data_IF_238261527170
#
_entry.id   IF_238261527170
#
_cell.length_a   1.000
_cell.length_b   1.000
_cell.length_c   1.000
_cell.angle_alpha   90.00
_cell.angle_beta   90.00
_cell.angle_gamma   90.00
#
_symmetry.space_group_name_H-M   'P 1'
#
loop_
_entity.id
_entity.type
_entity.pdbx_description
1 polymer ?
#
# COMPACT_ATOMS: atom_id res chain seq x y z
N UNK A 1 -8.89 -14.17 8.37
CA UNK A 1 -8.50 -13.83 7.06
C UNK A 1 -8.16 -12.76 7.27
N UNK A 2 -9.48 -11.73 7.72
CA UNK A 2 -8.93 -10.06 7.86
C UNK A 2 -8.26 -9.79 9.12
N UNK A 3 -8.73 -10.76 10.23
CA UNK A 3 -7.54 -10.64 11.84
C UNK A 3 -6.71 -11.01 11.35
N UNK A 4 -5.80 -11.80 10.59
CA UNK A 4 -4.77 -12.35 10.17
C UNK A 4 -4.14 -11.27 9.68
N UNK A 5 -4.21 -10.65 8.39
CA UNK A 5 -3.76 -9.19 7.92
C UNK A 5 -3.61 -7.98 9.00
N UNK A 6 -4.52 -7.71 9.73
CA UNK A 6 -4.37 -6.98 10.68
C UNK A 6 -3.12 -7.27 11.87
N UNK A 7 -3.47 -8.43 12.01
CA UNK A 7 -1.75 -8.84 13.12
C UNK A 7 -0.57 -8.72 12.17
N UNK A 8 -0.83 -9.15 10.83
CA UNK A 8 0.65 -9.57 10.22
C UNK A 8 1.12 -8.19 10.06
N UNK A 9 0.32 -7.41 9.75
CA UNK A 9 0.64 -5.55 9.27
C UNK A 9 0.54 -4.84 10.46
N UNK A 10 0.72 -5.46 11.68
CA UNK A 10 0.54 -5.00 12.96
C UNK A 10 0.05 -3.32 13.28
N UNK A 11 -1.34 -3.55 12.75
CA UNK A 11 -2.27 -2.38 12.64
C UNK A 11 -2.57 -2.24 13.95
N UNK A 12 -3.16 -2.54 14.36
CA UNK A 12 -2.82 -2.17 15.96
C UNK A 12 -1.86 -2.80 17.28
N UNK A 13 -1.60 -2.12 18.10
CA UNK A 13 -0.99 -2.19 19.03
C UNK A 13 -1.52 -3.31 20.32
N UNK A 14 -2.87 -3.00 20.37
CA UNK A 14 -3.87 -3.81 21.78
C UNK A 14 -4.06 -4.82 20.94
N UNK A 15 -4.31 -5.90 21.74
CA UNK A 15 -5.41 -7.30 21.22
C UNK A 15 -6.14 -7.01 21.41
N UNK A 16 -7.04 -6.29 22.11
CA UNK A 16 -8.75 -5.67 22.32
C UNK A 16 -8.89 -4.92 20.83
N UNK A 17 -8.55 -4.47 20.37
CA UNK A 17 -8.05 -3.74 19.20
C UNK A 17 -8.57 -4.28 17.98
N UNK A 18 -8.48 -5.50 17.85
CA UNK A 18 -8.83 -6.50 16.90
C UNK A 18 -10.12 -7.15 16.74
N UNK A 19 -11.05 -6.70 17.48
CA UNK A 19 -12.84 -6.83 17.39
C UNK A 19 -12.92 -6.27 16.08
N UNK A 20 -13.86 -6.97 14.88
CA UNK A 20 -14.10 -6.63 13.90
C UNK A 20 -15.29 -5.80 13.90
N UNK A 21 -16.13 -5.79 15.27
CA UNK A 21 -17.45 -5.51 15.33
C UNK A 21 -17.23 -3.86 16.51
N UNK A 22 -15.88 -3.64 15.92
CA UNK A 22 -15.62 -2.29 17.19
C UNK A 22 -15.92 -0.89 15.79
N UNK A 23 -16.68 -0.05 16.33
CA UNK A 23 -16.91 1.27 15.36
C UNK A 23 -15.81 1.88 15.43
N UNK A 24 -15.26 2.28 13.83
CA UNK A 24 -14.15 2.91 13.95
C UNK A 24 -14.48 4.44 13.04
N UNK A 25 -14.09 5.42 13.57
CA UNK A 25 -14.16 6.92 12.77
C UNK A 25 -12.87 7.32 12.47
N UNK A 26 -12.83 8.00 11.27
CA UNK A 26 -11.39 8.55 10.86
C UNK A 26 -10.92 9.25 12.02
N UNK A 27 -11.57 9.58 13.30
CA UNK A 27 -11.12 10.21 14.51
C UNK A 27 -9.95 8.73 15.70
N UNK A 28 -10.53 7.83 15.23
CA UNK A 28 -9.84 6.63 16.40
C UNK A 28 -8.76 6.19 15.68
N UNK A 29 -8.82 6.34 14.29
CA UNK A 29 -7.57 5.34 13.44
C UNK A 29 -6.34 6.36 12.89
N UNK A 30 -4.87 6.32 13.30
CA UNK A 30 -4.19 6.95 12.37
C UNK A 30 -3.87 6.92 10.82
N UNK A 31 -3.37 7.83 9.95
CA UNK A 31 -3.72 7.71 8.89
C UNK A 31 -2.57 6.29 8.05
N UNK A 32 -1.53 6.01 8.63
CA UNK A 32 -0.81 4.61 8.57
C UNK A 32 -2.38 3.67 8.68
N UNK A 33 -2.37 3.28 9.94
CA UNK A 33 -3.49 2.87 10.13
C UNK A 33 -4.60 2.39 9.11
N UNK A 34 -5.12 3.72 8.67
CA UNK A 34 -6.28 4.06 7.77
C UNK A 34 -6.06 2.94 6.75
N UNK A 35 -4.66 2.90 5.67
CA UNK A 35 -3.88 2.67 4.86
C UNK A 35 -3.75 1.44 4.96
N UNK A 36 -3.04 0.52 6.01
CA UNK A 36 -2.70 -0.82 6.32
C UNK A 36 -4.13 -1.50 5.68
N UNK A 37 -5.38 -0.64 6.42
CA UNK A 37 -6.82 -1.35 6.48
C UNK A 37 -7.30 -1.06 5.36
N UNK A 38 -6.90 -0.39 4.72
CA UNK A 38 -7.20 -0.07 2.84
C UNK A 38 -6.79 -1.34 1.86
N UNK A 39 -5.17 -1.74 2.27
CA UNK A 39 -5.00 -2.66 1.59
C UNK A 39 -5.11 -4.23 2.05
N UNK A 40 -5.70 -3.85 3.25
CA UNK A 40 -6.22 -5.63 4.27
C UNK A 40 -7.72 -5.87 2.99
N UNK A 41 -8.32 -4.88 3.01
CA UNK A 41 -9.34 -4.55 1.73
C UNK A 41 -8.81 -5.16 0.47
N UNK A 42 -8.29 -4.80 0.18
CA UNK A 42 -7.72 -5.21 -1.70
C UNK A 42 -7.09 -6.71 -1.64
N UNK A 43 -6.64 -6.52 -0.76
CA UNK A 43 -5.94 -8.59 -0.44
C UNK A 43 -6.96 -9.66 -0.37
N UNK A 44 -8.16 -9.24 0.42
CA UNK A 44 -9.28 -10.44 0.37
C UNK A 44 -10.06 -9.99 -0.54
N UNK A 45 -9.65 -9.27 -1.46
CA UNK A 45 -10.46 -9.07 -2.63
C UNK A 45 -9.84 -9.90 -3.71
N UNK A 46 -10.45 -11.00 -4.57
CA UNK A 46 -9.85 -11.53 -5.95
C UNK A 46 -10.07 -10.39 -6.85
N UNK A 47 -8.99 -9.73 -7.33
CA UNK A 47 -8.37 -8.89 -8.22
C UNK A 47 -7.54 -9.60 -9.13
N UNK A 48 -7.27 -9.18 -10.38
CA UNK A 48 -6.07 -8.93 -11.04
C UNK A 48 -5.16 -8.27 -11.31
N UNK A 49 -5.59 -6.60 -11.50
CA UNK A 49 -5.06 -5.64 -11.19
C UNK A 49 -5.06 -4.68 -10.05
N UNK A 50 -4.21 -4.00 -9.67
CA UNK A 50 -4.08 -3.31 -8.49
C UNK A 50 -4.08 -1.74 -8.30
N UNK A 51 -4.21 -0.95 -8.73
CA UNK A 51 -3.56 0.62 -8.91
C UNK A 51 -3.66 1.53 -7.45
N UNK A 52 -2.32 1.90 -7.25
CA UNK A 52 -2.13 2.59 -6.05
C UNK A 52 -1.63 3.65 -6.53
N UNK A 53 -2.10 4.48 -6.19
CA UNK A 53 -1.58 6.11 -5.57
C UNK A 53 -1.44 6.50 -4.73
N UNK A 54 0.05 6.87 -4.49
CA UNK A 54 0.45 7.56 -3.32
C UNK A 54 0.10 6.81 -1.79
N UNK A 55 -0.39 5.47 -1.98
CA UNK A 55 -0.64 4.57 -0.39
C UNK A 55 0.17 4.26 0.26
N UNK A 56 0.75 4.20 0.04
CA UNK A 56 2.59 4.03 1.39
C UNK A 56 3.33 5.18 1.65
N UNK A 57 2.38 6.51 1.40
CA UNK A 57 2.72 7.76 1.99
C UNK A 57 3.43 7.79 3.85
N UNK A 58 2.11 7.43 3.97
CA UNK A 58 1.68 7.45 5.62
C UNK A 58 2.29 6.57 6.22
N UNK A 59 3.04 5.51 5.37
CA UNK A 59 3.66 4.00 6.15
C UNK A 59 5.07 4.30 6.63
N UNK A 60 5.37 3.33 7.49
CA UNK A 60 6.80 3.11 7.86
C UNK A 60 7.49 2.47 6.90
N UNK A 61 8.63 2.50 6.88
CA UNK A 61 9.48 1.09 6.16
C UNK A 61 9.12 -0.07 6.47
N UNK A 62 8.88 -0.53 7.34
CA UNK A 62 8.58 -1.91 7.72
C UNK A 62 8.04 -2.29 7.02
N UNK A 63 6.29 -1.67 7.27
CA UNK A 63 5.06 -1.80 7.17
C UNK A 63 5.04 -1.96 5.58
N UNK A 64 5.18 -0.93 4.86
CA UNK A 64 5.48 -1.15 3.46
C UNK A 64 6.21 -2.08 2.85
N UNK A 65 7.70 -2.66 3.49
CA UNK A 65 8.24 -4.01 3.10
C UNK A 65 7.35 -5.22 3.21
N UNK A 66 6.33 -5.14 4.81
CA UNK A 66 5.95 -6.01 4.90
C UNK A 66 4.52 -6.33 3.65
N UNK A 67 4.25 -5.47 2.91
CA UNK A 67 2.85 -5.35 2.52
C UNK A 67 3.16 -5.92 0.96
N UNK A 68 4.25 -5.03 0.54
CA UNK A 68 4.63 -5.10 -0.79
C UNK A 68 5.35 -7.01 -0.64
N UNK A 69 5.58 -7.25 0.34
CA UNK A 69 6.02 -8.42 0.13
C UNK A 69 5.00 -9.94 0.30
N UNK A 70 3.72 -9.17 0.77
CA UNK A 70 2.46 -10.07 0.59
C UNK A 70 1.89 -9.80 -0.89
N UNK A 71 1.87 -8.81 -1.10
CA UNK A 71 1.71 -8.42 -2.67
C UNK A 71 2.17 -9.41 -3.76
N UNK A 72 3.86 -9.26 -3.76
CA UNK A 72 4.26 -10.26 -4.42
C UNK A 72 4.28 -11.61 -4.19
N UNK A 73 3.77 -12.34 -3.45
CA UNK A 73 3.61 -13.69 -3.20
C UNK A 73 1.63 -14.02 -3.77
N UNK A 74 1.11 -12.77 -4.64
CA UNK A 74 -0.30 -12.71 -5.06
C UNK A 74 -0.07 -12.63 -6.33
N UNK A 75 -0.30 -13.58 -7.63
CA UNK A 75 -0.03 -13.24 -9.48
C UNK A 75 -1.31 -12.21 -9.55
N UNK A 76 -0.83 -11.17 -9.42
CA UNK A 76 -1.70 -9.90 -9.75
C UNK A 76 -0.57 -8.27 -10.25
N UNK A 77 -1.16 -8.10 -11.47
CA UNK A 77 -0.74 -6.56 -12.04
C UNK A 77 -0.84 -5.52 -10.47
N UNK A 78 0.41 -4.93 -10.57
CA UNK A 78 0.59 -3.16 -9.66
C UNK A 78 1.21 -2.34 -10.39
N UNK A 79 0.15 -1.62 -10.02
CA UNK A 79 0.34 -0.30 -11.07
C UNK A 79 0.62 0.99 -9.76
N UNK A 80 1.82 1.38 -9.62
CA UNK A 80 1.59 2.18 -8.30
C UNK A 80 2.61 3.79 -8.79
N UNK A 81 1.81 4.78 -8.39
CA UNK A 81 1.75 6.29 -8.33
C UNK A 81 2.90 6.52 -7.75
N UNK A 82 4.02 6.93 -7.49
CA UNK A 82 4.80 7.39 -6.13
C UNK A 82 5.50 8.99 -6.43
N UNK A 83 5.97 9.35 -5.48
CA UNK A 83 6.72 10.54 -5.51
C UNK A 83 8.42 10.13 -5.43
N UNK A 84 8.85 8.99 -5.11
CA UNK A 84 9.54 8.26 -4.53
C UNK A 84 9.77 6.38 -4.58
N UNK A 85 9.75 6.53 -5.97
CA UNK A 85 9.89 5.22 -6.71
C UNK A 85 11.48 4.21 -5.44
N UNK A 86 12.52 5.38 -5.29
CA UNK A 86 13.77 4.66 -5.22
C UNK A 86 13.42 3.55 -3.78
N UNK A 87 12.30 3.88 -3.10
CA UNK A 87 11.92 3.42 -2.02
C UNK A 87 11.02 2.44 -2.34
N UNK A 88 10.97 1.42 -3.12
CA UNK A 88 10.24 0.42 -3.71
C UNK A 88 11.93 -0.41 -4.28
N UNK A 89 12.03 -1.57 -3.55
CA UNK A 89 12.84 -2.40 -4.33
C UNK A 89 12.69 -3.35 -5.32
N UNK A 90 11.61 -3.93 -5.50
CA UNK A 90 10.98 -4.56 -6.58
C UNK A 90 10.51 -3.87 -7.53
N UNK A 91 11.14 -4.01 -8.52
CA UNK A 91 10.27 -2.78 -9.76
C UNK A 91 10.59 -3.55 -11.26
N UNK A 92 9.72 -4.05 -11.31
CA UNK A 92 9.59 -4.66 -12.91
C UNK A 92 9.87 -3.56 -13.89
N UNK A 93 9.11 -2.87 -13.93
CA UNK A 93 9.02 -1.46 -14.88
C UNK A 93 8.90 -0.52 -14.47
N UNK A 94 9.66 0.87 -14.32
CA UNK A 94 9.29 2.25 -13.87
C UNK A 94 9.56 3.31 -15.22
N UNK A 95 8.40 3.99 -15.16
CA UNK A 95 8.02 5.08 -15.78
C UNK A 95 8.12 6.53 -15.42
N UNK A 96 8.75 7.29 -15.66
CA UNK A 96 9.33 8.46 -14.79
C UNK A 96 8.30 9.66 -16.16
N UNK A 97 7.31 10.80 -15.39
CA UNK A 97 7.12 11.73 -15.83
C UNK A 97 7.57 12.86 -15.05
N UNK A 98 8.17 13.61 -16.16
CA UNK A 98 8.57 15.09 -15.77
C UNK A 98 7.85 15.93 -16.39
N UNK A 99 7.96 17.08 -15.57
CA UNK A 99 7.19 18.65 -16.63
C UNK A 99 8.53 19.67 -16.82
N UNK A 100 8.85 19.89 -17.87
CA UNK A 100 9.85 20.69 -18.21
C UNK A 100 9.06 21.73 -18.79
N UNK A 101 8.86 23.14 -18.36
CA UNK A 101 8.08 24.16 -18.72
C UNK A 101 6.80 23.64 -18.58
N UNK A 102 6.08 23.54 -19.34
CA UNK A 102 4.11 23.00 -19.85
C UNK A 102 4.35 22.21 -20.21
N UNK A 103 5.56 21.70 -20.98
CA UNK A 103 5.69 20.19 -21.13
C UNK A 103 5.48 18.72 -20.48
N UNK A 104 5.14 17.54 -20.64
CA UNK A 104 5.20 16.17 -19.96
C UNK A 104 5.74 15.27 -20.85
N UNK A 105 7.28 15.08 -20.03
CA UNK A 105 8.25 14.04 -20.80
C UNK A 105 7.93 12.71 -19.97
N UNK A 106 7.52 11.54 -20.73
CA UNK A 106 7.35 10.57 -19.93
C UNK A 106 8.76 9.60 -20.53
N UNK A 107 9.23 8.82 -19.78
CA UNK A 107 10.29 8.13 -20.19
C UNK A 107 10.44 6.46 -19.20
N UNK A 108 10.55 5.57 -20.06
CA UNK A 108 10.64 4.26 -19.15
C UNK A 108 11.56 4.20 -18.49
N UNK A 109 12.52 3.72 -17.49
CA UNK A 109 13.87 3.73 -16.90
C UNK A 109 13.38 1.98 -16.73
N UNK A 110 14.89 1.37 -16.59
CA UNK A 110 15.22 0.29 -16.59
C UNK A 110 16.38 0.54 -15.15
#
# INVERSE_FOLDING_TARGET
>A
LVIKYLKDLETFKEESSYDLNKKITNRTLSSGQMQKIAFIRALITDVEILLLDESTANLDDKSRDLIFNILQEKDITIINSTHDADQFKQIDHHINIDTVGEERIIQEKY
#
